data_IF_532408674399
#
_entry.id   IF_532408674399
#
_cell.length_a   1.000
_cell.length_b   1.000
_cell.length_c   1.000
_cell.angle_alpha   90.00
_cell.angle_beta   90.00
_cell.angle_gamma   90.00
#
_symmetry.space_group_name_H-M   'P 1'
#
loop_
_entity.id
_entity.type
_entity.pdbx_description
1 polymer ?
#
# COMPACT_ATOMS: atom_id res chain seq x y z
N UNK A 1 13.88 1.30 10.18
CA UNK A 1 12.95 1.80 10.48
C UNK A 1 12.53 2.44 11.37
N UNK A 2 11.72 3.78 10.99
CA UNK A 2 11.42 4.64 11.89
C UNK A 2 10.09 4.38 12.47
N UNK A 3 9.82 3.73 13.61
CA UNK A 3 8.56 3.83 13.98
C UNK A 3 7.27 4.67 14.00
N UNK A 4 8.08 6.22 14.56
CA UNK A 4 6.82 7.21 14.39
C UNK A 4 5.98 8.00 12.72
N UNK A 5 6.83 7.41 11.76
CA UNK A 5 6.60 7.14 10.59
C UNK A 5 5.63 5.98 10.39
N UNK A 6 4.81 5.72 10.92
CA UNK A 6 3.88 4.32 10.91
C UNK A 6 3.08 4.65 9.94
N UNK A 7 2.32 5.88 10.05
CA UNK A 7 1.19 6.08 8.96
C UNK A 7 1.52 6.59 7.45
N UNK A 8 2.88 6.46 7.19
CA UNK A 8 3.56 6.01 5.89
C UNK A 8 3.69 4.79 5.37
N UNK A 9 3.32 3.32 6.00
CA UNK A 9 3.65 1.95 5.95
C UNK A 9 2.53 1.98 5.16
N UNK A 10 1.44 2.18 5.07
CA UNK A 10 0.46 2.21 3.67
C UNK A 10 1.00 2.39 1.84
N UNK A 11 1.26 3.39 2.27
CA UNK A 11 1.97 3.98 0.94
C UNK A 11 3.28 3.21 0.57
N UNK A 12 4.08 3.34 1.50
CA UNK A 12 5.32 2.42 1.09
C UNK A 12 5.31 0.99 0.86
N UNK A 13 4.03 -0.14 1.39
CA UNK A 13 3.58 -0.99 1.02
C UNK A 13 3.46 -1.15 -0.30
N UNK A 14 2.12 -0.29 -0.91
CA UNK A 14 1.76 -0.01 -1.96
C UNK A 14 3.03 0.05 -3.21
N UNK A 15 4.18 0.86 -2.78
CA UNK A 15 5.22 1.03 -3.61
C UNK A 15 6.18 -0.16 -3.74
N UNK A 16 6.31 -0.69 -2.40
CA UNK A 16 7.33 -2.00 -2.38
C UNK A 16 6.79 -3.12 -3.29
N UNK A 17 5.07 -3.41 -3.26
CA UNK A 17 4.74 -4.68 -4.30
C UNK A 17 4.85 -3.91 -5.86
N UNK A 18 4.75 -2.96 -5.72
CA UNK A 18 4.86 -2.24 -7.59
C UNK A 18 6.29 -2.33 -7.80
N UNK A 19 7.37 -1.87 -7.17
CA UNK A 19 8.69 -2.16 -7.43
C UNK A 19 9.54 -3.60 -7.62
N UNK A 20 9.04 -4.30 -6.65
CA UNK A 20 9.63 -5.48 -6.71
C UNK A 20 8.44 -6.84 -6.56
N UNK A 21 7.14 -6.59 -5.94
CA UNK A 21 6.96 -7.91 -5.88
C UNK A 21 6.03 -8.23 -6.94
N UNK A 22 5.44 -7.35 -7.65
CA UNK A 22 4.36 -7.83 -8.65
C UNK A 22 4.87 -8.73 -9.89
N UNK A 23 6.77 -7.78 -10.40
CA UNK A 23 7.54 -8.50 -11.39
C UNK A 23 7.72 -9.77 -10.85
N UNK A 24 8.23 -10.17 -9.59
CA UNK A 24 8.69 -11.19 -9.14
C UNK A 24 7.49 -12.26 -9.39
N UNK A 25 6.46 -12.24 -8.97
CA UNK A 25 5.45 -13.00 -8.74
C UNK A 25 4.67 -13.25 -10.56
N UNK A 26 4.60 -12.63 -11.30
CA UNK A 26 4.40 -12.46 -12.74
C UNK A 26 5.60 -13.28 -12.87
N UNK A 27 6.94 -13.54 -13.13
CA UNK A 27 7.73 -13.76 -13.58
C UNK A 27 7.82 -15.69 -13.39
N UNK A 28 7.39 -15.85 -11.86
CA UNK A 28 7.44 -17.05 -11.14
C UNK A 28 5.68 -17.56 -11.73
N UNK A 29 4.63 -16.90 -12.21
CA UNK A 29 3.58 -17.38 -12.59
C UNK A 29 3.95 -17.60 -14.08
N UNK A 30 4.76 -17.15 -14.90
CA UNK A 30 4.98 -17.93 -16.31
C UNK A 30 5.64 -19.00 -16.23
N UNK A 31 6.51 -19.43 -15.33
CA UNK A 31 7.78 -20.39 -14.79
C UNK A 31 6.34 -21.46 -14.55
N UNK A 32 5.48 -21.33 -13.55
CA UNK A 32 4.40 -22.31 -13.77
C UNK A 32 3.19 -21.40 -13.30
N UNK A 33 1.99 -22.09 -13.78
CA UNK A 33 0.74 -21.28 -13.77
C UNK A 33 0.03 -21.96 -11.93
N UNK A 34 0.80 -22.92 -11.83
CA UNK A 34 0.40 -23.00 -10.11
C UNK A 34 1.06 -22.69 -9.02
N UNK A 35 1.43 -21.07 -9.51
CA UNK A 35 1.97 -20.18 -8.82
C UNK A 35 1.12 -18.85 -9.16
N UNK A 36 0.04 -19.00 -9.73
CA UNK A 36 -0.95 -17.57 -9.74
C UNK A 36 -1.52 -17.47 -8.64
N UNK A 37 -1.76 -18.13 -7.69
CA UNK A 37 -2.28 -17.74 -6.14
C UNK A 37 -1.35 -16.83 -5.55
N UNK A 38 -0.44 -16.40 -5.47
CA UNK A 38 0.53 -15.43 -5.32
C UNK A 38 0.60 -14.46 -5.88
N UNK A 39 0.71 -13.88 -6.92
CA UNK A 39 0.70 -13.19 -8.10
C UNK A 39 -1.03 -12.60 -7.58
N UNK A 40 -2.06 -13.12 -7.33
CA UNK A 40 -3.25 -12.67 -6.99
C UNK A 40 -3.02 -12.52 -5.78
N UNK A 41 -2.77 -12.80 -4.86
CA UNK A 41 -2.82 -12.41 -3.42
C UNK A 41 -1.41 -11.35 -3.43
N UNK A 42 -0.63 -10.82 -4.02
CA UNK A 42 -0.22 -10.12 -4.35
C UNK A 42 -0.99 -8.50 -4.69
N UNK A 43 -1.59 -9.02 -5.66
CA UNK A 43 -2.27 -7.75 -6.14
C UNK A 43 -3.57 -6.86 -5.42
N UNK A 44 -4.29 -8.58 -4.46
CA UNK A 44 -5.72 -7.80 -3.56
C UNK A 44 -4.77 -7.40 -2.22
N UNK A 45 -3.20 -8.10 -2.30
CA UNK A 45 -2.77 -7.21 -0.74
C UNK A 45 -2.93 -5.89 -1.32
N UNK A 46 -2.15 -5.44 -2.67
CA UNK A 46 -1.85 -4.06 -3.38
C UNK A 46 -3.55 -3.14 -3.13
N UNK A 47 -4.54 -4.17 -3.57
CA UNK A 47 -5.55 -3.08 -3.07
C UNK A 47 -5.95 -2.40 -1.90
N UNK A 48 -5.72 -3.61 -0.78
CA UNK A 48 -6.31 -3.23 0.57
C UNK A 48 -5.19 -1.83 0.60
N UNK A 49 -3.95 -2.35 0.80
CA UNK A 49 -2.44 -1.42 1.26
C UNK A 49 -3.09 -0.05 0.56
N UNK A 50 -3.36 0.30 -0.78
CA UNK A 50 -3.85 1.20 -1.50
C UNK A 50 -5.12 2.15 -0.58
N UNK A 51 -6.46 1.10 -0.80
CA UNK A 51 -7.19 1.88 0.22
C UNK A 51 -7.19 2.21 1.31
N UNK A 52 -5.73 1.58 2.33
CA UNK A 52 -5.01 2.52 3.84
C UNK A 52 -4.72 3.45 3.30
N UNK A 53 -3.98 3.79 2.45
CA UNK A 53 -3.04 5.00 2.41
C UNK A 53 -4.40 5.67 1.91
N UNK A 54 -4.59 5.98 1.01
CA UNK A 54 -6.48 6.77 0.63
C UNK A 54 -7.06 7.19 1.88
N UNK A 55 -7.14 6.70 2.69
CA UNK A 55 -7.83 6.39 4.09
C UNK A 55 -7.03 7.56 5.01
N UNK A 56 -5.78 7.04 4.88
CA UNK A 56 -4.95 7.95 5.74
C UNK A 56 -5.05 9.31 5.60
N UNK A 57 -4.72 9.39 4.18
CA UNK A 57 -4.33 10.81 3.42
C UNK A 57 -5.78 11.73 3.60
N UNK A 58 -7.26 11.35 3.65
CA UNK A 58 -8.22 11.81 3.64
C UNK A 58 -8.31 12.17 5.59
N UNK A 59 -7.82 11.46 6.28
CA UNK A 59 -7.77 11.56 7.45
C UNK A 59 -6.78 12.73 8.04
N UNK A 60 -5.64 13.04 7.08
CA UNK A 60 -4.69 14.45 7.59
C UNK A 60 -4.95 15.31 7.48
N UNK A 61 -5.99 15.15 5.67
CA UNK A 61 -6.72 16.42 5.04
C UNK A 61 -7.91 17.13 5.90
N UNK A 62 -8.60 16.50 6.50
CA UNK A 62 -10.03 16.96 7.41
C UNK A 62 -8.80 16.95 8.88
N UNK A 63 -7.68 16.83 9.28
CA UNK A 63 -7.49 16.87 10.49
C UNK A 63 -7.14 18.51 10.38
N UNK A 64 -6.27 19.05 9.32
CA UNK A 64 -5.91 20.16 9.45
C UNK A 64 -6.41 21.25 9.41
N UNK A 65 -8.01 21.09 9.00
CA UNK A 65 -8.90 22.00 8.76
C UNK A 65 -9.68 22.62 9.95
N UNK A 66 -9.27 21.70 11.29
CA UNK A 66 -9.81 22.04 12.55
C UNK A 66 -9.52 22.93 13.32
N UNK A 67 -7.85 22.59 12.68
CA UNK A 67 -6.92 23.80 13.54
C UNK A 67 -6.89 25.38 13.23
N UNK A 68 -7.81 25.43 12.29
CA UNK A 68 -7.54 27.38 11.91
C UNK A 68 -8.79 27.90 12.44
N UNK A 69 -9.72 27.60 13.03
CA UNK A 69 -10.49 28.13 13.69
C UNK A 69 -10.30 28.63 14.77
N UNK A 70 -9.12 28.42 15.80
CA UNK A 70 -8.73 28.16 16.91
C UNK A 70 -7.58 29.66 16.99
N UNK A 71 -7.87 30.99 16.30
CA UNK A 71 -7.34 31.95 16.69
C UNK A 71 -8.34 33.32 16.87
#
# INVERSE_FOLDING_TARGET
MNREKKNKIPSMQVGFIDAICLQLYEALTHVSEDCFPLLDGCRKNRQKWQALAEQQEKTLINGESSQTKRN
#
